data_IF_684481447051
#
_entry.id   IF_684481447051
#
_cell.length_a   1.000
_cell.length_b   1.000
_cell.length_c   1.000
_cell.angle_alpha   90.00
_cell.angle_beta   90.00
_cell.angle_gamma   90.00
#
_symmetry.space_group_name_H-M   'P 1'
#
loop_
_entity.id
_entity.type
_entity.pdbx_description
1 polymer ?
#
# COMPACT_ATOMS: atom_id res chain seq x y z
N UNK A 1 3.52 -31.41 3.13
CA UNK A 1 3.14 -29.63 2.70
C UNK A 1 1.26 -29.94 1.48
N UNK A 2 1.38 -31.03 1.04
CA UNK A 2 -0.61 -31.25 0.71
C UNK A 2 -1.48 -31.50 1.98
N UNK A 3 -0.97 -32.46 2.85
CA UNK A 3 -1.69 -32.65 4.14
C UNK A 3 -1.87 -31.41 4.68
N UNK A 4 -1.23 -30.31 5.22
CA UNK A 4 -0.94 -29.28 6.35
C UNK A 4 -1.94 -28.22 5.32
N UNK A 5 -2.02 -28.10 4.15
CA UNK A 5 -2.84 -27.51 3.16
C UNK A 5 -4.02 -28.05 2.99
N UNK A 6 -4.20 -29.28 3.48
CA UNK A 6 -5.64 -29.74 3.39
C UNK A 6 -6.29 -29.89 4.96
N UNK A 7 -5.56 -29.59 5.97
CA UNK A 7 -6.00 -29.19 7.08
C UNK A 7 -6.63 -27.35 6.98
N UNK A 8 -5.77 -26.52 6.38
CA UNK A 8 -6.27 -25.53 6.00
C UNK A 8 -7.57 -25.50 4.95
N UNK A 9 -7.47 -25.61 3.96
CA UNK A 9 -8.55 -26.03 2.80
C UNK A 9 -9.66 -26.76 3.36
N UNK A 10 -9.47 -27.67 3.67
CA UNK A 10 -10.86 -28.36 4.55
C UNK A 10 -11.41 -28.02 6.10
N UNK A 11 -10.50 -27.01 6.45
CA UNK A 11 -11.48 -26.02 7.46
C UNK A 11 -12.38 -25.51 6.93
N UNK A 12 -13.77 -25.84 7.19
CA UNK A 12 -15.39 -25.16 6.85
C UNK A 12 -15.15 -23.71 7.46
N UNK A 13 -14.91 -23.82 8.01
CA UNK A 13 -14.45 -22.32 9.27
C UNK A 13 -13.60 -21.13 8.50
N UNK A 14 -12.13 -22.10 8.21
CA UNK A 14 -11.16 -21.03 7.60
C UNK A 14 -11.84 -20.78 5.91
N UNK A 15 -13.01 -21.62 5.65
CA UNK A 15 -13.20 -20.77 4.59
C UNK A 15 -13.99 -20.18 4.02
N UNK A 16 -15.22 -20.31 5.00
CA UNK A 16 -16.38 -19.31 5.42
C UNK A 16 -15.32 -17.90 5.27
N UNK A 17 -14.53 -17.75 6.41
CA UNK A 17 -13.78 -16.38 7.04
C UNK A 17 -13.10 -15.72 5.99
N UNK A 18 -12.59 -16.75 5.11
CA UNK A 18 -12.02 -16.34 3.63
C UNK A 18 -12.67 -15.79 2.89
N UNK A 19 -13.87 -16.22 1.98
CA UNK A 19 -14.55 -16.09 1.49
C UNK A 19 -15.50 -15.08 2.10
N UNK A 20 -16.16 -14.77 3.55
CA UNK A 20 -16.72 -13.62 3.69
C UNK A 20 -15.16 -12.72 4.36
N UNK A 21 -14.79 -12.54 4.21
CA UNK A 21 -13.81 -11.42 4.18
C UNK A 21 -13.42 -10.61 2.53
N UNK A 22 -13.18 -12.16 1.72
CA UNK A 22 -13.33 -11.46 0.71
C UNK A 22 -14.59 -10.58 -0.29
N UNK A 23 -15.72 -11.29 -0.32
CA UNK A 23 -16.87 -10.54 -0.17
C UNK A 23 -17.15 -9.23 0.57
N UNK A 24 -16.67 -9.21 1.87
CA UNK A 24 -17.12 -7.78 2.67
C UNK A 24 -15.93 -7.13 2.19
N UNK A 25 -14.78 -7.36 1.59
CA UNK A 25 -13.90 -6.88 1.04
C UNK A 25 -13.84 -5.83 0.15
N UNK A 26 -14.61 -6.59 -0.62
CA UNK A 26 -14.73 -6.27 -2.44
C UNK A 26 -16.44 -5.64 -2.56
N UNK A 27 -16.90 -5.72 -1.05
CA UNK A 27 -18.27 -4.86 -1.20
C UNK A 27 -18.44 -3.60 -1.02
N UNK A 28 -17.52 -3.47 0.04
CA UNK A 28 -17.13 -1.79 1.10
C UNK A 28 -15.93 -1.31 -0.14
N UNK A 29 -15.03 -2.16 -0.87
CA UNK A 29 -13.95 -1.34 -1.58
C UNK A 29 -14.91 -1.03 -2.99
N UNK A 30 -16.09 -2.14 -3.57
CA UNK A 30 -16.82 -0.88 -4.02
C UNK A 30 -17.66 -0.13 -3.83
N UNK A 31 -18.16 0.10 -2.61
CA UNK A 31 -19.49 1.27 -2.28
C UNK A 31 -17.61 2.49 -2.21
N UNK A 32 -16.36 2.31 -1.94
CA UNK A 32 -15.60 3.47 -1.90
C UNK A 32 -15.46 3.79 -2.81
N UNK A 33 -15.25 2.96 -4.57
CA UNK A 33 -15.48 3.36 -5.74
C UNK A 33 -16.33 4.10 -6.07
N UNK A 34 -17.47 3.72 -5.75
CA UNK A 34 -18.85 4.77 -6.04
C UNK A 34 -19.51 5.55 -5.10
N UNK A 35 -18.61 5.73 -4.06
CA UNK A 35 -18.88 6.94 -3.34
C UNK A 35 -19.23 8.18 -4.42
N UNK A 36 -20.33 9.12 -3.77
CA UNK A 36 -20.76 10.16 -4.12
C UNK A 36 -19.42 11.42 -3.21
N UNK A 37 -18.97 12.43 -4.10
CA UNK A 37 -17.76 13.14 -3.77
C UNK A 37 -18.54 14.47 -3.70
N UNK A 38 -19.93 14.81 -3.94
CA UNK A 38 -19.96 15.84 -3.34
C UNK A 38 -21.10 16.09 -4.50
N UNK A 39 -21.82 15.26 -5.17
CA UNK A 39 -22.93 15.63 -6.38
C UNK A 39 -22.59 14.86 -7.38
N UNK A 40 -21.40 14.22 -7.29
CA UNK A 40 -20.55 13.45 -8.56
C UNK A 40 -20.16 12.48 -8.00
N UNK A 41 -19.55 11.37 -8.99
CA UNK A 41 -19.02 10.52 -8.80
C UNK A 41 -17.64 10.37 -9.00
N UNK A 42 -16.44 9.23 -9.03
CA UNK A 42 -15.47 9.13 -9.88
C UNK A 42 -15.17 8.17 -11.34
N UNK A 43 -16.97 7.89 -11.71
CA UNK A 43 -17.29 7.35 -12.70
C UNK A 43 -17.42 8.88 -13.73
N UNK A 44 -17.79 10.16 -13.78
CA UNK A 44 -18.20 11.46 -13.50
C UNK A 44 -17.04 11.85 -14.02
N UNK A 45 -15.92 12.03 -13.06
CA UNK A 45 -14.63 12.58 -13.14
C UNK A 45 -13.78 11.85 -14.18
N UNK A 46 -13.98 10.62 -14.10
CA UNK A 46 -13.60 9.26 -15.50
C UNK A 46 -14.31 9.87 -16.85
N UNK A 47 -15.43 9.95 -16.95
CA UNK A 47 -15.96 10.70 -18.13
C UNK A 47 -15.46 12.10 -19.02
N UNK A 48 -15.25 13.11 -18.13
CA UNK A 48 -14.30 14.12 -18.48
C UNK A 48 -13.34 14.22 -18.50
N UNK A 49 -12.46 12.90 -18.62
CA UNK A 49 -11.27 12.58 -19.40
C UNK A 49 -11.28 12.36 -20.43
N UNK A 50 -12.53 12.04 -20.98
CA UNK A 50 -12.77 11.92 -22.55
C UNK A 50 -12.85 13.31 -23.32
N UNK A 51 -12.83 14.26 -23.00
CA UNK A 51 -13.54 15.75 -22.91
C UNK A 51 -12.09 16.42 -22.81
N UNK A 52 -10.97 16.22 -22.54
CA UNK A 52 -10.21 17.13 -22.14
C UNK A 52 -9.61 18.66 -22.52
N UNK A 53 -10.47 18.37 -24.08
CA UNK A 53 -9.98 19.21 -25.14
C UNK A 53 -11.15 20.81 -25.42
N UNK A 54 -12.03 20.22 -23.98
CA UNK A 54 -12.99 21.01 -23.81
C UNK A 54 -13.60 21.34 -23.14
N UNK A 55 -12.42 21.10 -21.83
CA UNK A 55 -12.44 21.00 -20.70
C UNK A 55 -12.34 22.95 -20.15
N UNK A 56 -11.27 23.11 -21.00
CA UNK A 56 -10.96 25.07 -20.10
C UNK A 56 -12.04 25.65 -20.63
N UNK A 57 -12.79 25.35 -21.54
CA UNK A 57 -13.28 26.37 -22.34
C UNK A 57 -15.16 26.18 -21.67
N UNK A 58 -15.77 24.91 -21.13
CA UNK A 58 -16.64 24.79 -20.42
C UNK A 58 -16.30 25.44 -18.55
N UNK A 59 -15.25 25.11 -18.55
CA UNK A 59 -15.04 25.64 -17.14
C UNK A 59 -14.58 27.13 -17.21
N UNK A 60 -14.26 27.74 -18.06
CA UNK A 60 -14.30 29.25 -18.21
C UNK A 60 -15.55 29.84 -18.36
N UNK A 61 -16.51 29.05 -18.84
CA UNK A 61 -17.83 29.56 -19.50
C UNK A 61 -18.91 29.42 -18.01
N UNK A 62 -18.67 28.37 -17.30
CA UNK A 62 -19.19 28.58 -16.06
C UNK A 62 -18.69 29.24 -14.54
N UNK A 63 -17.67 29.73 -14.75
CA UNK A 63 -16.99 30.54 -13.83
C UNK A 63 -17.56 31.85 -14.47
N UNK A 64 -17.71 31.99 -15.67
CA UNK A 64 -17.64 33.46 -16.04
C UNK A 64 -19.78 33.42 -15.30
N UNK A 65 -20.00 32.18 -15.46
CA UNK A 65 -21.54 32.41 -15.12
C UNK A 65 -21.87 32.56 -13.73
N UNK A 66 -21.17 31.91 -12.71
CA UNK A 66 -21.12 32.07 -11.31
C UNK A 66 -20.63 33.00 -10.94
N UNK A 67 -19.81 33.60 -11.06
CA UNK A 67 -19.40 34.94 -11.01
C UNK A 67 -19.25 36.05 -11.59
N UNK A 68 -20.65 36.38 -12.19
CA UNK A 68 -20.81 38.00 -12.64
C UNK A 68 -21.00 38.58 -11.61
N UNK A 69 -20.57 40.11 -11.70
CA UNK A 69 -20.47 41.28 -10.80
C UNK A 69 -21.92 41.18 -10.59
N UNK A 70 -22.94 41.12 -8.91
CA UNK A 70 -23.96 40.93 -8.58
C UNK A 70 -24.51 40.08 -8.50
N UNK A 71 -24.62 38.84 -8.40
CA UNK A 71 -25.02 37.57 -8.51
C UNK A 71 -24.47 36.76 -7.51
N UNK A 72 -25.51 36.74 -5.78
CA UNK A 72 -25.20 36.29 -5.03
C UNK A 72 -25.31 34.86 -4.68
N UNK A 73 -24.10 34.00 -4.59
CA UNK A 73 -23.83 32.87 -4.61
C UNK A 73 -24.85 31.54 -4.27
N UNK A 74 -25.76 31.77 -3.02
CA UNK A 74 -27.01 31.34 -2.97
C UNK A 74 -28.53 31.52 -4.10
N UNK A 75 -27.98 31.89 -5.33
CA UNK A 75 -28.84 32.21 -6.34
C UNK A 75 -28.37 30.82 -7.54
N UNK A 76 -26.84 30.95 -7.53
CA UNK A 76 -26.25 29.86 -8.34
C UNK A 76 -26.95 28.73 -8.30
N UNK A 77 -28.03 27.98 -9.79
CA UNK A 77 -28.34 26.40 -9.20
C UNK A 77 -27.81 25.81 -8.83
N UNK A 78 -27.81 24.64 -7.66
CA UNK A 78 -26.91 23.87 -7.52
C UNK A 78 -26.49 22.45 -8.60
N UNK A 79 -26.82 22.41 -9.71
CA UNK A 79 -26.88 22.18 -10.50
C UNK A 79 -25.18 22.88 -11.36
N UNK A 80 -25.07 24.19 -11.72
CA UNK A 80 -24.27 25.05 -12.19
C UNK A 80 -22.61 24.06 -11.38
N UNK A 81 -23.32 24.64 -9.69
CA UNK A 81 -22.23 24.62 -8.46
C UNK A 81 -21.68 23.10 -8.55
N UNK A 82 -22.49 21.88 -8.85
CA UNK A 82 -21.66 20.68 -8.97
C UNK A 82 -21.11 20.25 -10.32
N UNK A 83 -21.13 20.95 -11.22
CA UNK A 83 -20.88 20.83 -12.40
C UNK A 83 -19.41 21.30 -12.93
N UNK A 84 -19.02 22.80 -12.30
CA UNK A 84 -18.19 23.50 -11.93
C UNK A 84 -17.17 22.84 -10.68
N UNK A 85 -17.82 22.26 -9.69
CA UNK A 85 -16.99 21.69 -9.09
C UNK A 85 -16.18 20.05 -9.28
N UNK A 86 -16.99 19.37 -9.98
CA UNK A 86 -16.93 18.28 -11.11
C UNK A 86 -15.53 19.16 -12.54
N UNK A 87 -15.79 19.98 -12.96
CA UNK A 87 -14.72 20.27 -13.77
C UNK A 87 -13.35 20.70 -13.18
N UNK A 88 -13.37 21.79 -11.98
CA UNK A 88 -12.42 22.27 -11.35
C UNK A 88 -11.68 21.36 -11.00
N UNK A 89 -12.05 19.75 -10.24
CA UNK A 89 -11.41 18.83 -9.85
C UNK A 89 -10.50 17.95 -11.14
N UNK A 90 -10.92 17.46 -11.94
CA UNK A 90 -10.31 17.33 -13.03
C UNK A 90 -8.99 18.42 -13.44
N UNK A 91 -9.89 19.28 -13.65
CA UNK A 91 -8.53 20.35 -14.10
C UNK A 91 -7.61 20.74 -13.09
N UNK A 92 -7.42 20.63 -11.82
CA UNK A 92 -6.27 20.62 -11.18
C UNK A 92 -5.51 19.10 -11.13
N UNK A 93 -6.43 18.07 -11.28
CA UNK A 93 -5.77 17.26 -11.82
C UNK A 93 -4.99 17.05 -13.38
N UNK A 94 -5.24 17.39 -14.02
CA UNK A 94 -4.48 17.77 -15.39
C UNK A 94 -3.59 19.17 -15.18
N UNK A 95 -3.42 19.95 -14.68
CA UNK A 95 -2.66 20.83 -14.40
C UNK A 95 -1.49 20.60 -13.91
N UNK A 96 -1.85 19.39 -12.56
CA UNK A 96 -0.78 19.09 -11.57
C UNK A 96 0.02 18.60 -12.49
N UNK A 97 -0.16 17.63 -13.17
CA UNK A 97 0.17 16.48 -14.53
C UNK A 97 1.04 17.56 -15.73
N UNK A 98 0.17 18.47 -15.70
CA UNK A 98 1.15 19.10 -16.74
C UNK A 98 2.40 19.91 -16.36
N UNK A 99 2.24 20.55 -15.09
CA UNK A 99 2.86 21.23 -14.33
C UNK A 99 4.36 20.17 -14.08
N UNK A 100 3.86 18.71 -13.79
CA UNK A 100 5.63 18.24 -13.44
C UNK A 100 6.44 18.60 -14.03
N UNK A 101 6.73 18.54 -15.28
CA UNK A 101 8.26 18.96 -15.23
C UNK A 101 8.90 20.45 -14.48
N UNK A 102 7.91 21.32 -14.54
CA UNK A 102 8.37 22.83 -13.39
C UNK A 102 8.45 22.44 -11.99
N UNK A 103 7.64 21.69 -11.51
CA UNK A 103 7.70 20.83 -10.06
C UNK A 103 9.06 20.30 -9.88
N UNK A 104 9.40 19.29 -10.93
CA UNK A 104 10.64 18.55 -10.82
C UNK A 104 11.94 19.54 -11.24
N UNK A 105 11.88 20.85 -11.52
CA UNK A 105 13.05 21.27 -11.67
C UNK A 105 12.81 22.23 -10.64
N UNK A 106 11.85 22.76 -10.23
CA UNK A 106 12.07 23.37 -8.52
C UNK A 106 12.45 22.42 -7.68
N UNK A 107 11.79 21.00 -7.40
CA UNK A 107 12.53 20.22 -6.63
C UNK A 107 14.17 20.15 -6.89
N UNK A 108 14.73 20.16 -8.24
CA UNK A 108 15.90 19.92 -8.58
C UNK A 108 16.89 21.03 -7.83
N UNK A 109 16.37 22.35 -8.36
CA UNK A 109 17.34 23.33 -8.10
C UNK A 109 17.22 24.10 -6.66
N UNK A 110 15.92 23.84 -5.62
CA UNK A 110 15.78 23.37 -4.40
C UNK A 110 16.94 22.90 -3.51
N UNK A 111 17.01 21.79 -4.04
CA UNK A 111 17.82 20.76 -3.38
C UNK A 111 19.19 21.09 -3.88
N UNK A 112 19.72 21.36 -4.53
CA UNK A 112 20.89 22.17 -5.28
C UNK A 112 21.46 23.38 -4.82
N UNK A 113 20.05 24.27 -4.22
CA UNK A 113 20.50 25.24 -3.56
C UNK A 113 21.05 24.82 -2.28
N UNK A 114 19.93 24.00 -1.71
CA UNK A 114 20.67 23.86 -0.40
C UNK A 114 22.14 22.96 -0.10
N UNK A 115 22.61 22.09 -1.41
CA UNK A 115 23.67 21.60 -1.51
C UNK A 115 24.85 22.98 -1.54
N UNK A 116 24.60 23.75 -2.52
CA UNK A 116 25.60 25.02 -2.59
C UNK A 116 25.57 25.67 -0.91
N UNK A 117 24.63 25.77 -0.26
CA UNK A 117 25.11 26.78 1.15
C UNK A 117 25.46 26.11 2.06
N UNK A 118 25.72 24.69 2.04
CA UNK A 118 26.32 23.91 2.89
C UNK A 118 25.59 23.42 3.98
N UNK A 119 24.18 23.92 3.86
CA UNK A 119 23.35 23.56 5.24
C UNK A 119 23.53 22.46 6.04
N UNK A 120 24.62 21.40 5.32
CA UNK A 120 23.86 19.69 5.81
C UNK A 120 25.60 19.45 6.12
N UNK A 121 26.60 20.44 5.52
CA UNK A 121 27.60 20.12 5.59
C UNK A 121 28.68 19.08 6.98
N UNK A 122 28.10 19.86 8.18
CA UNK A 122 28.31 19.31 9.42
C UNK A 122 27.87 17.94 9.90
N UNK A 123 26.93 17.04 8.32
CA UNK A 123 25.88 15.58 8.18
C UNK A 123 26.68 15.11 7.56
N UNK A 124 27.30 14.68 7.28
CA UNK A 124 27.89 13.70 6.03
C UNK A 124 27.22 12.87 5.52
N UNK A 125 25.77 12.38 6.12
CA UNK A 125 24.66 11.53 5.99
C UNK A 125 23.96 12.36 5.55
N UNK A 126 23.39 12.84 5.68
CA UNK A 126 21.92 13.88 5.18
C UNK A 126 23.08 14.64 3.81
N UNK A 127 24.01 15.29 3.68
CA UNK A 127 24.46 15.64 2.31
C UNK A 127 24.67 14.25 1.34
N UNK A 128 24.89 13.26 1.65
CA UNK A 128 25.23 12.74 0.41
C UNK A 128 23.36 11.62 0.22
N UNK A 129 22.67 11.69 1.56
CA UNK A 129 20.99 11.64 1.10
C UNK A 129 20.33 12.59 0.07
N UNK A 130 20.96 14.18 0.41
CA UNK A 130 20.52 15.24 -0.80
C UNK A 130 20.93 15.07 -2.41
N UNK A 131 22.62 14.23 -2.52
CA UNK A 131 22.90 14.04 -3.79
C UNK A 131 22.27 12.76 -4.40
N UNK A 132 21.89 12.11 -3.34
CA UNK A 132 21.16 10.76 -3.97
C UNK A 132 20.11 11.16 -4.57
N UNK A 133 19.09 11.88 -3.83
CA UNK A 133 18.02 12.55 -4.12
C UNK A 133 17.47 13.42 -5.28
N UNK A 134 18.94 14.02 -5.54
CA UNK A 134 19.03 15.14 -6.65
C UNK A 134 19.55 14.04 -7.80
N UNK A 135 20.11 13.42 -7.98
CA UNK A 135 20.34 11.83 -8.72
C UNK A 135 19.38 11.76 -9.40
N UNK A 136 18.08 10.83 -8.33
CA UNK A 136 17.20 10.16 -8.98
C UNK A 136 16.18 10.78 -9.40
N UNK A 137 15.58 12.42 -8.81
CA UNK A 137 14.89 13.77 -9.32
C UNK A 137 15.27 13.74 -10.72
N UNK A 138 16.68 13.95 -11.00
CA UNK A 138 17.15 14.88 -12.44
C UNK A 138 17.39 13.23 -12.94
N UNK A 139 16.89 12.38 -13.19
CA UNK A 139 17.36 11.04 -13.92
C UNK A 139 15.66 11.05 -14.51
N UNK A 140 14.46 12.09 -13.35
CA UNK A 140 13.14 12.08 -13.95
C UNK A 140 12.81 13.28 -14.79
N UNK A 141 13.23 14.21 -15.18
CA UNK A 141 13.52 15.57 -16.08
C UNK A 141 13.13 15.24 -17.40
N UNK A 142 13.60 13.98 -18.20
CA UNK A 142 13.17 13.71 -19.20
C UNK A 142 11.46 13.17 -19.51
N UNK A 143 11.27 12.42 -18.55
CA UNK A 143 9.76 12.07 -18.07
C UNK A 143 8.29 12.87 -18.43
N UNK A 144 7.90 12.75 -19.78
CA UNK A 144 6.71 13.30 -20.25
C UNK A 144 5.29 12.86 -19.37
N UNK A 145 4.33 13.48 -18.73
CA UNK A 145 3.20 12.42 -17.79
C UNK A 145 2.09 13.62 -19.07
N UNK A 146 1.38 12.43 -19.62
CA UNK A 146 0.20 12.75 -20.05
C UNK A 146 -0.76 12.56 -19.15
N UNK A 147 -2.09 13.58 -18.92
CA UNK A 147 -3.31 14.08 -18.15
C UNK A 147 -4.17 12.23 -18.69
N UNK A 148 -4.46 11.66 -17.23
CA UNK A 148 -4.72 10.53 -17.32
C UNK A 148 -5.89 9.67 -15.91
N UNK A 149 -6.91 9.63 -15.99
CA UNK A 149 -7.50 9.52 -15.13
C UNK A 149 -7.27 8.62 -13.91
N UNK A 150 -6.32 8.86 -12.70
CA UNK A 150 -6.01 8.02 -11.89
C UNK A 150 -6.43 7.30 -10.63
N UNK A 151 -7.79 7.60 -10.30
CA UNK A 151 -8.71 7.17 -9.30
C UNK A 151 -8.69 5.41 -9.12
N UNK A 152 -8.59 5.20 -10.34
CA UNK A 152 -8.49 3.42 -10.39
C UNK A 152 -7.41 3.00 -9.92
N UNK A 153 -6.40 3.05 -9.49
CA UNK A 153 -5.15 2.79 -8.93
C UNK A 153 -5.04 3.43 -7.46
N UNK A 154 -5.48 4.82 -7.42
CA UNK A 154 -5.62 5.42 -6.09
C UNK A 154 -6.07 5.36 -5.38
N UNK A 155 -7.46 4.86 -5.62
CA UNK A 155 -8.22 3.85 -4.51
C UNK A 155 -7.79 2.87 -3.81
N UNK A 156 -6.67 2.51 -4.48
CA UNK A 156 -6.43 0.93 -4.17
C UNK A 156 -5.55 1.23 -3.25
N UNK A 157 -4.85 1.91 -2.99
CA UNK A 157 -3.52 2.28 -2.37
C UNK A 157 -4.01 3.25 -1.25
N UNK A 158 -4.87 3.92 -0.98
CA UNK A 158 -6.18 4.69 0.51
C UNK A 158 -6.57 2.99 0.75
N UNK A 159 -6.55 1.90 0.53
CA UNK A 159 -7.48 0.91 1.03
C UNK A 159 -7.07 -0.09 2.23
N UNK A 160 -6.66 0.39 3.33
CA UNK A 160 -6.43 -0.20 4.04
C UNK A 160 -6.90 -1.29 4.70
N UNK A 161 -8.57 -1.73 5.01
CA UNK A 161 -9.22 -2.86 5.01
C UNK A 161 -8.81 -4.20 5.04
N UNK A 162 -8.12 -4.30 3.24
CA UNK A 162 -7.47 -5.47 2.60
C UNK A 162 -6.31 -6.18 3.94
N UNK A 163 -5.90 -5.00 4.30
CA UNK A 163 -4.49 -5.37 5.53
C UNK A 163 -4.61 -5.57 6.33
N UNK A 164 -5.69 -5.29 7.43
CA UNK A 164 -6.64 -5.74 8.62
C UNK A 164 -7.19 -7.39 8.04
N UNK A 165 -7.79 -7.29 7.45
CA UNK A 165 -8.41 -8.98 6.77
C UNK A 165 -7.47 -9.61 6.56
N UNK A 166 -6.26 -9.59 5.72
CA UNK A 166 -5.28 -10.55 5.81
C UNK A 166 -4.46 -10.70 6.87
N UNK A 167 -4.58 -9.75 7.76
CA UNK A 167 -3.62 -9.79 9.37
C UNK A 167 -4.64 -11.11 9.82
N UNK A 168 -5.84 -10.68 9.97
CA UNK A 168 -7.01 -11.91 10.64
C UNK A 168 -7.21 -13.66 10.23
N UNK A 169 -6.96 -13.32 8.81
CA UNK A 169 -6.89 -14.68 8.59
C UNK A 169 -5.66 -14.93 8.21
N UNK A 170 -4.84 -14.35 8.66
CA UNK A 170 -3.03 -15.34 8.46
C UNK A 170 -3.11 -15.85 10.24
N UNK A 171 -3.67 -14.87 11.10
CA UNK A 171 -3.71 -14.79 12.60
C UNK A 171 -4.65 -16.40 12.69
N UNK A 172 -5.53 -16.59 12.05
CA UNK A 172 -7.39 -17.50 12.23
C UNK A 172 -6.14 -19.23 11.55
N UNK A 173 -5.42 -19.13 10.11
CA UNK A 173 -4.69 -19.83 9.54
C UNK A 173 -3.82 -20.09 10.56
N UNK A 174 -2.72 -19.43 10.89
CA UNK A 174 -1.87 -19.96 11.98
C UNK A 174 -2.38 -20.53 12.93
N UNK A 175 -3.29 -20.41 13.83
CA UNK A 175 -3.58 -20.95 14.92
C UNK A 175 -4.87 -22.24 14.57
N UNK A 176 -4.87 -22.80 13.50
CA UNK A 176 -5.82 -23.93 13.20
C UNK A 176 -4.58 -24.89 12.31
N UNK A 177 -3.47 -24.25 11.88
CA UNK A 177 -2.22 -25.35 11.99
C UNK A 177 -1.60 -25.74 13.04
N UNK A 178 -1.86 -24.81 14.09
CA UNK A 178 -1.06 -25.03 15.27
C UNK A 178 -1.84 -25.89 16.47
N UNK A 179 -2.98 -25.55 16.19
CA UNK A 179 -3.79 -25.82 17.53
C UNK A 179 -4.07 -27.45 17.90
N UNK A 180 -4.60 -28.10 16.44
CA UNK A 180 -5.22 -29.14 15.93
C UNK A 180 -4.61 -30.36 16.89
N UNK A 181 -3.33 -30.36 16.45
CA UNK A 181 -2.31 -31.73 16.70
C UNK A 181 -1.53 -31.44 18.75
N UNK A 182 -2.15 -30.26 18.90
CA UNK A 182 -1.49 -29.68 20.39
C UNK A 182 -2.71 -30.12 21.21
N UNK A 183 -4.64 -30.39 21.39
CA UNK A 183 -5.51 -30.55 21.42
C UNK A 183 -5.43 -31.80 21.32
N UNK A 184 -5.14 -32.60 20.06
CA UNK A 184 -4.95 -34.31 20.02
C UNK A 184 -3.93 -34.89 20.97
N UNK A 185 -3.07 -34.67 21.44
CA UNK A 185 -1.78 -35.11 22.11
C UNK A 185 -1.16 -35.69 21.39
N UNK A 186 -1.16 -35.29 19.94
CA UNK A 186 -0.43 -35.88 18.98
C UNK A 186 0.95 -35.70 18.97
N UNK A 187 1.14 -34.42 19.64
CA UNK A 187 2.84 -33.74 19.80
C UNK A 187 3.40 -34.90 20.53
N UNK A 188 3.12 -35.46 21.34
CA UNK A 188 3.99 -36.77 22.13
C UNK A 188 4.25 -37.87 21.41
N UNK A 189 3.34 -38.21 20.05
CA UNK A 189 4.06 -38.84 19.57
C UNK A 189 4.76 -38.77 18.63
N UNK A 190 4.89 -37.70 17.93
CA UNK A 190 5.58 -36.82 17.38
C UNK A 190 7.33 -36.42 17.95
N UNK A 191 7.20 -36.05 18.96
CA UNK A 191 8.25 -35.87 19.55
C UNK A 191 9.51 -36.95 19.66
N UNK A 192 9.76 -38.52 19.95
CA UNK A 192 10.83 -39.29 19.43
C UNK A 192 11.30 -39.33 18.42
N UNK A 193 10.56 -38.89 16.88
CA UNK A 193 10.74 -39.60 15.80
C UNK A 193 12.02 -38.53 15.37
N UNK A 194 13.19 -39.37 14.76
CA UNK A 194 14.74 -38.12 14.43
C UNK A 194 14.05 -37.72 13.34
N UNK A 195 13.52 -37.51 12.62
CA UNK A 195 13.06 -36.73 11.51
C UNK A 195 11.55 -35.67 11.84
N UNK A 196 11.10 -35.64 13.25
CA UNK A 196 9.91 -35.48 13.16
C UNK A 196 9.40 -34.14 13.83
N UNK A 197 10.51 -33.31 14.19
CA UNK A 197 10.57 -32.12 14.51
C UNK A 197 10.60 -30.92 13.34
N UNK A 198 11.87 -30.99 12.68
CA UNK A 198 12.21 -30.06 12.08
C UNK A 198 11.34 -30.13 10.53
N UNK A 199 11.17 -31.59 10.33
CA UNK A 199 10.49 -31.74 9.10
C UNK A 199 9.02 -31.16 9.06
N UNK A 200 8.30 -31.40 9.81
CA UNK A 200 7.30 -31.06 10.55
C UNK A 200 7.08 -29.66 10.27
N UNK A 201 7.81 -29.10 10.96
CA UNK A 201 7.48 -27.68 11.58
C UNK A 201 8.02 -26.94 9.47
N UNK A 202 8.98 -26.86 9.64
CA UNK A 202 9.10 -26.89 7.93
C UNK A 202 7.85 -26.78 7.03
N UNK A 203 7.55 -28.02 7.09
CA UNK A 203 5.83 -27.95 6.66
C UNK A 203 4.44 -27.38 6.91
N UNK A 204 4.71 -27.06 8.17
CA UNK A 204 3.95 -25.92 8.61
C UNK A 204 4.32 -24.54 8.09
N UNK A 205 5.34 -24.07 8.23
CA UNK A 205 6.06 -22.97 7.80
C UNK A 205 5.69 -22.65 6.32
N UNK A 206 6.13 -23.65 5.92
CA UNK A 206 5.30 -23.55 3.60
C UNK A 206 3.79 -23.48 3.34
N UNK A 207 3.23 -24.18 4.55
CA UNK A 207 1.31 -23.92 4.20
C UNK A 207 0.84 -23.28 4.46
N UNK A 208 1.87 -22.36 6.21
CA UNK A 208 1.44 -20.54 6.61
C UNK A 208 1.80 -19.66 5.52
N UNK A 209 2.80 -19.66 4.64
CA UNK A 209 3.53 -18.60 3.67
C UNK A 209 2.63 -19.11 2.26
N UNK A 210 1.87 -20.18 2.06
CA UNK A 210 1.34 -21.07 1.00
C UNK A 210 -0.03 -20.03 1.35
N UNK A 211 -1.03 -20.58 2.22
CA UNK A 211 -2.01 -19.82 3.30
C UNK A 211 -1.67 -18.17 2.45
N UNK A 212 -1.13 -17.58 3.35
CA UNK A 212 -0.87 -15.82 3.18
C UNK A 212 -0.76 -15.72 1.35
N UNK A 213 -0.11 -16.15 0.67
CA UNK A 213 -0.05 -16.33 -0.85
C UNK A 213 -1.60 -15.87 -1.02
N UNK A 214 -2.18 -16.86 -1.12
CA UNK A 214 -3.71 -17.33 -1.32
C UNK A 214 -4.62 -16.03 -0.82
N UNK A 215 -4.08 -15.69 0.14
CA UNK A 215 -4.79 -14.23 1.00
C UNK A 215 -4.49 -13.24 0.21
N UNK A 216 -3.29 -13.03 0.01
CA UNK A 216 -3.19 -11.83 -0.84
C UNK A 216 -3.88 -11.68 -1.98
N UNK A 217 -3.45 -12.96 -2.85
CA UNK A 217 -4.05 -13.17 -4.17
C UNK A 217 -5.65 -13.23 -4.31
N UNK A 218 -6.53 -13.25 -3.10
CA UNK A 218 -7.83 -13.71 -3.61
C UNK A 218 -8.40 -11.70 -3.12
N UNK A 219 -7.44 -11.22 -1.83
CA UNK A 219 -8.15 -9.92 -0.99
C UNK A 219 -7.58 -9.21 -1.97
N UNK A 220 -6.98 -8.52 -2.50
CA UNK A 220 -6.20 -7.48 -3.60
C UNK A 220 -6.28 -7.86 -4.79
N UNK A 221 -6.23 -8.89 -5.05
CA UNK A 221 -6.79 -9.24 -6.68
C UNK A 221 -8.17 -9.09 -6.84
N UNK A 222 -9.03 -9.32 -5.62
CA UNK A 222 -10.72 -9.08 -5.72
C UNK A 222 -10.81 -7.35 -5.90
N UNK A 223 -10.02 -6.52 -5.18
CA UNK A 223 -9.72 -5.39 -4.77
C UNK A 223 -9.44 -4.75 -6.43
N UNK A 224 -8.78 -5.56 -7.26
CA UNK A 224 -7.82 -5.15 -8.47
C UNK A 224 -8.77 -5.27 -9.28
N UNK A 225 -9.92 -6.39 -9.49
CA UNK A 225 -11.13 -6.86 -10.12
C UNK A 225 -11.52 -5.56 -9.81
N UNK A 226 -12.33 -5.29 -8.60
CA UNK A 226 -13.55 -4.70 -8.60
C UNK A 226 -13.35 -2.93 -9.29
N UNK A 227 -12.02 -2.71 -8.86
CA UNK A 227 -10.90 -1.26 -9.56
C UNK A 227 -11.02 -1.20 -11.09
N UNK A 228 -10.76 -2.62 -11.74
CA UNK A 228 -10.68 -2.69 -12.96
C UNK A 228 -12.29 -2.05 -13.64
N UNK A 229 -13.40 -3.09 -13.14
CA UNK A 229 -14.37 -2.96 -13.75
C UNK A 229 -14.73 -1.76 -13.00
N UNK A 230 -15.14 -0.70 -12.81
CA UNK A 230 -15.95 0.10 -12.21
C UNK A 230 -15.03 1.69 -12.97
N UNK A 231 -13.84 1.46 -11.98
CA UNK A 231 -12.87 2.48 -12.59
C UNK A 231 -12.59 2.59 -13.70
N UNK A 232 -11.62 1.68 -13.99
CA UNK A 232 -10.50 1.11 -14.84
C UNK A 232 -9.27 1.47 -13.82
N UNK A 233 -8.30 0.46 -15.04
CA UNK A 233 -7.00 1.29 -14.28
C UNK A 233 -6.15 2.03 -15.26
N UNK A 234 -6.68 2.90 -16.47
CA UNK A 234 -6.01 3.37 -17.49
C UNK A 234 -4.93 2.94 -17.82
N UNK A 235 -4.27 3.26 -18.73
CA UNK A 235 -2.84 3.01 -19.49
C UNK A 235 -1.87 2.15 -18.16
N UNK A 236 -1.69 0.74 -18.10
CA UNK A 236 -0.94 0.58 -17.34
C UNK A 236 1.08 0.57 -17.30
N UNK A 237 1.21 0.92 -18.98
CA UNK A 237 2.62 1.58 -19.25
C UNK A 237 2.64 2.88 -18.97
N UNK A 238 1.69 3.71 -18.21
CA UNK A 238 2.01 5.35 -17.89
C UNK A 238 3.45 5.31 -16.95
N UNK A 239 3.54 6.15 -16.86
CA UNK A 239 4.51 7.07 -15.46
C UNK A 239 4.18 6.66 -14.42
N UNK A 240 4.43 5.77 -13.21
CA UNK A 240 3.64 6.10 -11.62
C UNK A 240 3.88 7.51 -11.42
N UNK A 241 4.27 8.02 -12.07
CA UNK A 241 3.80 9.52 -11.37
C UNK A 241 2.79 9.98 -12.21
N UNK A 242 1.97 10.08 -13.26
CA UNK A 242 0.87 10.50 -13.33
C UNK A 242 -0.19 10.15 -12.24
N UNK A 243 -0.10 9.42 -11.24
CA UNK A 243 -1.00 9.30 -9.89
C UNK A 243 -0.40 10.70 -8.83
N UNK A 244 -1.88 11.37 -8.46
CA UNK A 244 -1.46 12.69 -7.70
C UNK A 244 -0.49 12.35 -6.86
N UNK A 245 -0.95 11.33 -5.90
CA UNK A 245 -0.21 10.43 -4.25
C UNK A 245 0.80 10.20 -4.42
N UNK A 246 1.36 9.62 -6.21
CA UNK A 246 2.86 9.10 -6.55
C UNK A 246 3.39 10.16 -7.22
N UNK A 247 3.20 11.13 -7.21
CA UNK A 247 4.37 12.36 -8.13
C UNK A 247 5.51 12.30 -7.49
N UNK A 248 5.71 12.64 -6.42
CA UNK A 248 6.97 12.90 -5.84
C UNK A 248 8.00 11.51 -5.31
N UNK A 249 7.62 10.35 -6.37
CA UNK A 249 8.24 9.06 -6.88
C UNK A 249 9.22 9.47 -7.29
N UNK A 250 10.55 9.32 -6.77
CA UNK A 250 11.75 9.31 -7.47
C UNK A 250 12.27 7.92 -8.34
N UNK A 251 11.60 6.72 -8.75
CA UNK A 251 11.72 5.63 -9.68
C UNK A 251 10.99 5.79 -10.92
N UNK A 252 11.91 5.69 -12.00
CA UNK A 252 10.80 5.43 -13.35
C UNK A 252 10.18 4.49 -13.73
N UNK A 253 9.14 4.35 -12.64
CA UNK A 253 8.26 2.67 -13.04
C UNK A 253 7.38 2.96 -13.90
N UNK A 254 6.52 2.10 -14.22
CA UNK A 254 5.32 2.00 -15.11
C UNK A 254 3.95 1.82 -13.98
N UNK A 255 3.34 1.94 -14.08
CA UNK A 255 1.78 1.56 -13.33
C UNK A 255 1.41 0.32 -12.92
N UNK A 256 1.77 -0.43 -14.19
CA UNK A 256 2.03 -1.77 -13.74
C UNK A 256 3.25 -2.46 -13.06
N UNK A 257 4.34 -1.89 -13.21
CA UNK A 257 5.69 -2.30 -12.69
C UNK A 257 5.70 -1.93 -10.84
N UNK A 258 5.22 -0.57 -11.12
CA UNK A 258 4.77 -0.34 -9.79
C UNK A 258 3.65 -0.93 -8.53
N UNK A 259 2.52 -1.54 -9.43
CA UNK A 259 1.59 -2.96 -8.71
C UNK A 259 1.72 -4.21 -8.78
N UNK A 260 3.02 -4.18 -9.26
CA UNK A 260 3.49 -6.00 -9.00
C UNK A 260 4.61 -5.24 -7.60
N UNK A 261 5.25 -4.98 -7.56
CA UNK A 261 6.27 -4.52 -6.50
C UNK A 261 5.08 -3.90 -5.46
N UNK A 262 4.18 -3.47 -5.40
CA UNK A 262 3.23 -3.35 -4.25
C UNK A 262 3.01 -4.85 -3.53
N UNK A 263 2.01 -5.46 -4.53
CA UNK A 263 1.74 -6.64 -4.64
C UNK A 263 2.72 -7.63 -3.77
N UNK A 264 4.32 -7.60 -4.06
CA UNK A 264 5.42 -8.45 -3.85
C UNK A 264 5.51 -7.66 -2.21
N UNK A 265 5.77 -6.35 -1.98
CA UNK A 265 5.86 -5.89 -0.36
C UNK A 265 4.88 -6.12 0.51
N UNK A 266 3.20 -6.15 -0.53
CA UNK A 266 2.25 -6.97 0.52
C UNK A 266 2.24 -8.47 1.06
N UNK A 267 2.93 -8.86 0.05
CA UNK A 267 2.49 -10.20 0.55
C UNK A 267 4.12 -10.73 1.40
N UNK A 268 5.24 -9.79 0.98
CA UNK A 268 6.33 -9.97 2.06
C UNK A 268 5.65 -9.39 3.47
N UNK A 269 5.27 -8.48 3.63
CA UNK A 269 4.58 -7.77 4.96
C UNK A 269 3.44 -8.91 5.57
N UNK A 270 2.85 -9.54 4.34
CA UNK A 270 2.01 -10.94 5.54
C UNK A 270 2.54 -11.94 5.32
N UNK A 271 4.04 -12.15 4.96
CA UNK A 271 4.77 -13.98 5.59
C UNK A 271 5.18 -13.19 6.50
N UNK A 272 6.04 -12.00 6.60
CA UNK A 272 6.50 -11.70 8.28
C UNK A 272 5.31 -11.68 9.48
N UNK A 273 4.17 -10.82 8.93
CA UNK A 273 3.62 -11.14 9.80
C UNK A 273 2.90 -12.47 10.69
N UNK A 274 2.94 -13.27 9.00
CA UNK A 274 2.04 -15.19 9.52
C UNK A 274 4.04 -15.37 10.09
N UNK A 275 4.77 -15.58 9.83
CA UNK A 275 6.08 -15.99 10.87
C UNK A 275 5.85 -15.42 12.06
N UNK A 276 5.84 -14.28 12.08
CA UNK A 276 5.69 -13.88 13.78
C UNK A 276 4.57 -14.71 14.32
N UNK A 277 2.90 -14.83 13.56
CA UNK A 277 2.30 -14.87 14.49
C UNK A 277 2.33 -16.61 14.43
N UNK A 278 3.50 -17.17 14.02
CA UNK A 278 3.29 -18.83 13.77
C UNK A 278 4.57 -18.75 15.29
N UNK A 279 5.45 -17.88 15.10
CA UNK A 279 6.51 -17.59 16.65
C UNK A 279 5.86 -17.83 17.35
N UNK A 280 5.24 -17.09 17.80
CA UNK A 280 4.16 -16.33 19.42
C UNK A 280 3.68 -17.65 19.09
N UNK A 281 2.32 -18.36 18.29
CA UNK A 281 1.89 -19.57 18.73
C UNK A 281 2.74 -20.85 19.18
N UNK A 282 3.67 -21.51 18.47
CA UNK A 282 4.98 -22.21 18.94
C UNK A 282 5.57 -22.40 20.20
N UNK A 283 5.93 -20.75 20.64
CA UNK A 283 6.46 -20.56 22.22
C UNK A 283 5.29 -20.45 23.24
N UNK A 284 4.21 -19.85 23.30
CA UNK A 284 3.70 -19.55 24.61
C UNK A 284 2.59 -20.67 24.19
N UNK A 285 2.32 -21.89 23.25
CA UNK A 285 1.69 -22.72 23.55
C UNK A 285 0.18 -22.72 23.73
N UNK A 286 0.03 -21.23 24.06
CA UNK A 286 -1.63 -21.34 24.22
C UNK A 286 -1.71 -19.97 22.87
N UNK A 287 -3.21 -20.25 21.95
CA UNK A 287 -3.56 -19.69 20.79
C UNK A 287 -4.42 -18.41 21.61
N UNK A 288 -5.04 -17.95 22.88
CA UNK A 288 -5.32 -16.53 23.07
C UNK A 288 -4.15 -15.91 23.67
N UNK A 289 -2.81 -16.81 24.28
CA UNK A 289 -1.84 -15.79 24.60
C UNK A 289 -0.98 -14.70 23.21
N UNK A 290 -0.67 -15.60 22.33
CA UNK A 290 -0.74 -15.73 21.11
C UNK A 290 -1.44 -14.23 20.55
N UNK A 291 -1.83 -14.19 20.33
CA UNK A 291 -3.24 -12.92 20.06
C UNK A 291 -3.06 -11.61 20.85
N UNK A 292 -2.83 -12.18 22.24
CA UNK A 292 -3.06 -10.96 22.96
C UNK A 292 -1.08 -10.46 23.07
N UNK A 293 -0.22 -11.14 22.32
CA UNK A 293 1.24 -10.51 22.48
C UNK A 293 1.11 -9.82 21.26
N UNK A 294 0.67 -10.75 19.92
CA UNK A 294 0.51 -9.68 18.74
C UNK A 294 -0.02 -8.52 18.93
N UNK A 295 -1.61 -8.26 19.33
CA UNK A 295 -2.16 -7.40 19.52
C UNK A 295 -1.57 -6.48 20.04
N UNK A 296 -1.00 -6.72 21.69
CA UNK A 296 -0.36 -6.00 22.38
C UNK A 296 0.94 -5.23 21.69
N UNK A 297 1.93 -6.22 21.02
CA UNK A 297 3.18 -6.13 20.21
C UNK A 297 2.41 -4.94 18.82
N UNK A 298 1.50 -5.16 18.51
CA UNK A 298 1.09 -3.93 16.99
C UNK A 298 0.31 -2.59 17.98
N UNK A 299 0.03 -2.83 19.04
CA UNK A 299 -0.68 -1.41 19.80
C UNK A 299 1.05 -0.72 20.13
N UNK A 300 1.44 -1.61 20.86
CA UNK A 300 2.88 -1.00 21.29
C UNK A 300 3.45 -0.39 19.65
N UNK A 301 3.92 -1.06 18.89
CA UNK A 301 4.53 -0.49 17.73
C UNK A 301 3.74 0.75 16.71
N UNK A 302 2.19 1.02 17.13
CA UNK A 302 1.77 1.76 16.77
C UNK A 302 1.66 3.44 17.75
N UNK A 303 2.18 3.25 18.98
CA UNK A 303 2.39 4.01 19.77
C UNK A 303 3.92 4.63 19.76
N UNK A 304 5.00 3.73 19.35
CA UNK A 304 5.80 3.65 19.21
C UNK A 304 6.54 4.20 17.73
N UNK A 305 5.81 4.37 16.90
CA UNK A 305 5.89 4.81 15.69
C UNK A 305 5.07 6.23 15.51
N UNK A 306 4.88 6.69 16.56
CA UNK A 306 3.88 8.11 16.31
C UNK A 306 5.22 8.94 16.85
N UNK A 307 6.56 8.36 17.34
CA UNK A 307 7.80 9.40 17.94
C UNK A 307 8.55 9.42 16.70
N UNK A 308 8.57 10.09 15.98
CA UNK A 308 9.27 10.73 15.21
C UNK A 308 10.84 10.10 14.73
N UNK A 309 11.20 8.92 15.48
CA UNK A 309 12.37 8.07 14.87
C UNK A 309 12.14 7.16 13.70
N UNK A 310 12.99 7.61 12.60
CA UNK A 310 12.85 6.39 11.63
C UNK A 310 12.81 5.21 11.77
N UNK A 311 13.62 4.80 12.70
CA UNK A 311 13.85 2.97 12.60
C UNK A 311 12.53 2.59 13.98
N UNK A 312 12.04 2.75 14.62
CA UNK A 312 10.93 2.68 15.20
C UNK A 312 9.59 2.29 13.62
N UNK A 313 9.66 3.44 13.21
CA UNK A 313 8.43 3.43 11.61
C UNK A 313 8.43 1.89 11.18
N UNK A 314 10.36 1.71 10.86
CA UNK A 314 10.52 0.87 9.84
C UNK A 314 10.28 -0.56 10.68
N UNK A 315 10.29 -0.70 12.21
CA UNK A 315 10.57 -2.07 13.10
C UNK A 315 8.42 -1.83 13.03
N UNK A 316 7.58 -1.05 12.79
CA UNK A 316 6.51 -1.42 13.06
C UNK A 316 5.93 -1.83 12.04
N UNK A 317 5.82 -2.89 11.98
CA UNK A 317 4.36 -4.16 11.05
C UNK A 317 3.47 -3.42 10.79
N UNK A 318 3.00 -2.46 11.43
CA UNK A 318 1.75 -1.30 10.53
C UNK A 318 2.44 -0.56 9.86
N UNK A 319 3.09 0.03 9.80
CA UNK A 319 3.38 1.43 9.24
C UNK A 319 4.53 0.39 7.92
N UNK A 320 4.92 -1.20 8.20
CA UNK A 320 5.31 -1.28 6.98
C UNK A 320 4.05 -2.16 5.98
N UNK A 321 2.65 -1.95 6.37
CA UNK A 321 2.10 -2.25 5.59
C UNK A 321 1.32 -0.91 4.50
N UNK A 322 1.73 0.21 4.91
CA UNK A 322 2.09 1.72 4.70
C UNK A 322 2.98 1.66 3.25
N UNK A 323 2.94 0.53 2.23
CA UNK A 323 3.77 0.51 1.30
C UNK A 323 3.92 1.67 0.44
N UNK A 324 2.97 2.28 0.31
CA UNK A 324 3.03 3.37 -0.56
C UNK A 324 3.44 4.36 -0.20
N UNK A 325 3.59 4.58 1.19
CA UNK A 325 4.76 6.04 1.77
C UNK A 325 6.31 5.71 1.66
N UNK A 326 6.20 4.12 1.22
CA UNK A 326 7.80 4.14 1.20
C UNK A 326 8.30 4.63 -0.40
N UNK A 327 7.39 4.69 -0.83
CA UNK A 327 7.26 5.21 -2.37
C UNK A 327 7.26 6.72 -2.95
N UNK A 328 6.42 7.21 -2.37
CA UNK A 328 6.27 8.61 -2.26
C UNK A 328 7.33 9.80 -1.64
N UNK A 329 8.76 9.33 -1.86
CA UNK A 329 10.12 10.16 -1.82
C UNK A 329 11.30 9.39 -2.53
N UNK A 330 11.93 10.44 -2.10
CA UNK A 330 13.52 9.89 -1.52
C UNK A 330 13.88 9.79 0.20
N UNK A 331 12.96 8.68 0.43
CA UNK A 331 13.55 8.70 2.02
C UNK A 331 14.68 7.38 2.16
N UNK A 332 15.62 8.20 2.84
CA UNK A 332 17.35 7.04 3.22
C UNK A 332 17.28 6.54 4.78
N UNK A 333 17.53 6.07 4.51
CA UNK A 333 17.64 5.28 5.95
C UNK A 333 19.28 5.32 6.38
N UNK A 334 19.63 5.72 7.58
CA UNK A 334 21.41 6.00 7.85
C UNK A 334 21.32 4.11 8.38
N UNK A 335 22.40 3.42 7.52
CA UNK A 335 23.09 2.39 7.47
C UNK A 335 24.39 2.18 7.91
N UNK A 336 24.91 2.21 8.85
CA UNK A 336 26.54 2.82 9.13
C UNK A 336 26.66 3.72 8.60
N UNK A 337 26.34 4.95 8.30
CA UNK A 337 26.88 5.97 7.38
C UNK A 337 26.35 5.97 5.65
N UNK A 338 26.00 4.66 5.43
CA UNK A 338 25.31 4.65 4.28
C UNK A 338 24.06 4.94 3.98
N UNK A 339 23.64 5.78 3.01
CA UNK A 339 22.27 5.89 2.65
C UNK A 339 21.16 5.06 1.95
N UNK A 340 21.14 4.25 2.70
CA UNK A 340 19.87 2.91 1.91
C UNK A 340 18.83 3.19 1.78
N UNK A 341 18.07 3.32 0.56
CA UNK A 341 16.40 3.79 0.14
C UNK A 341 15.55 2.89 0.92
N UNK A 342 14.18 3.29 1.59
CA UNK A 342 13.37 2.85 2.14
C UNK A 342 12.81 1.61 1.31
N UNK A 343 12.54 1.88 0.01
CA UNK A 343 11.91 0.81 -0.69
C UNK A 343 13.10 -0.14 -0.81
N UNK A 344 14.13 -0.29 -0.49
CA UNK A 344 15.27 -1.52 -0.91
C UNK A 344 15.29 -1.92 0.53
N UNK A 345 15.08 -1.35 1.58
CA UNK A 345 15.56 -1.75 3.35
C UNK A 345 14.34 -2.72 3.82
N UNK A 346 13.17 -2.62 3.68
CA UNK A 346 11.70 -2.48 4.04
C UNK A 346 11.85 -3.82 3.30
N UNK A 347 11.65 -4.06 1.94
CA UNK A 347 11.59 -5.91 1.55
C UNK A 347 12.48 -6.48 2.38
N UNK A 348 13.60 -6.45 2.72
CA UNK A 348 14.80 -7.23 2.79
C UNK A 348 14.52 -7.34 4.45
N UNK A 349 13.89 -6.42 5.42
CA UNK A 349 13.74 -6.57 6.56
C UNK A 349 12.63 -7.33 6.65
N UNK A 350 11.47 -7.16 5.89
CA UNK A 350 10.87 -8.56 5.86
C UNK A 350 10.49 -9.69 5.57
N UNK A 351 11.48 -9.76 5.28
CA UNK A 351 12.15 -11.06 4.27
C UNK A 351 12.97 -12.04 5.62
N UNK A 352 13.94 -10.82 6.34
CA UNK A 352 14.72 -11.41 7.30
C UNK A 352 13.79 -11.70 8.59
N UNK A 353 12.13 -11.10 8.66
CA UNK A 353 11.80 -11.20 9.95
C UNK A 353 10.88 -13.08 9.30
N UNK A 354 10.68 -12.89 7.94
CA UNK A 354 10.06 -13.67 7.49
C UNK A 354 10.91 -14.89 8.23
N UNK A 355 12.20 -15.44 7.59
CA UNK A 355 13.21 -16.17 7.45
C UNK A 355 12.98 -16.65 9.53
N UNK A 356 13.60 -15.78 9.74
CA UNK A 356 13.57 -15.46 11.27
C UNK A 356 13.00 -16.26 12.34
N UNK A 357 11.50 -15.83 11.82
CA UNK A 357 10.10 -16.19 12.78
C UNK A 357 9.97 -17.66 12.24
N UNK A 358 10.57 -18.17 11.22
CA UNK A 358 10.60 -19.42 10.18
C UNK A 358 11.39 -20.30 11.19
N UNK A 359 12.56 -20.22 11.49
CA UNK A 359 13.59 -20.71 12.36
C UNK A 359 13.51 -21.21 13.88
#
# INVERSE_FOLDING_TARGET
MSYELRKILGNRYVMLLLALAVAVNAALFYRRCTKDLGGFTRADIRAEYAHLDTLEQEYDALLNGIYVEDVDIMQVPDEDLRRYALLSTVRDEVETTNNYPEYLRGLCAETEAKLRLGLFSADPFAERTLEKGLAAYSALLGVRLEPSFPDGVEVLLDWRLTDLLLLLFAAVSGLVLLTGERSAGLMVLLRPTRRGHGALYWRKAAAMLATVLAGVVLLYGANLAVSAAVLGLGDPARPIQTIPSMQSCPVPLTVFGWLLCFLGEKLLWGWAVGALFFLLCTTTGRAWAAFLLAGGGAGLALLLGSRGSLWPRLLSLSRAAEVEESWRGCIYLNFFGLPLRQTALLPAMLLLLTVGGCL
#
